data_IF_579996656963
#
_entry.id   IF_579996656963
#
_cell.length_a   1.000
_cell.length_b   1.000
_cell.length_c   1.000
_cell.angle_alpha   90.00
_cell.angle_beta   90.00
_cell.angle_gamma   90.00
#
_symmetry.space_group_name_H-M   'P 1'
#
loop_
_entity.id
_entity.type
_entity.pdbx_description
1 polymer ?
#
# COMPACT_ATOMS: atom_id res chain seq x y z
N UNK A 1 27.02 27.79 -6.97
CA UNK A 1 25.90 27.91 -7.86
C UNK A 1 25.63 26.82 -8.55
N UNK A 2 26.55 25.47 -9.09
CA UNK A 2 26.72 24.55 -9.35
C UNK A 2 26.51 23.61 -8.20
N UNK A 3 26.57 23.35 -7.14
CA UNK A 3 26.41 22.74 -6.39
C UNK A 3 24.61 22.41 -5.83
N UNK A 4 24.13 24.12 -5.84
CA UNK A 4 22.52 24.07 -5.63
C UNK A 4 21.80 23.84 -6.82
N UNK A 5 22.60 23.32 -8.07
CA UNK A 5 22.21 23.14 -9.67
C UNK A 5 22.10 22.00 -9.19
N UNK A 6 22.77 20.70 -8.63
CA UNK A 6 23.14 19.31 -8.43
C UNK A 6 22.09 18.90 -7.55
N UNK A 7 21.43 19.31 -5.82
CA UNK A 7 20.90 19.24 -5.81
C UNK A 7 19.16 19.32 -5.90
N UNK A 8 19.14 20.28 -6.88
CA UNK A 8 17.79 20.03 -7.32
C UNK A 8 17.49 19.05 -9.05
N UNK A 9 18.40 18.73 -9.09
CA UNK A 9 18.74 17.70 -10.06
C UNK A 9 17.81 16.37 -9.62
N UNK A 10 18.79 15.92 -8.01
CA UNK A 10 18.58 14.91 -7.86
C UNK A 10 17.23 14.88 -7.01
N UNK A 11 16.67 15.85 -6.61
CA UNK A 11 15.51 16.29 -5.78
C UNK A 11 14.49 15.79 -7.12
N UNK A 12 14.37 16.51 -8.07
CA UNK A 12 13.54 15.97 -9.15
C UNK A 12 13.80 14.31 -9.89
N UNK A 13 14.97 14.04 -9.37
CA UNK A 13 15.06 12.73 -9.72
C UNK A 13 13.87 11.75 -8.32
N UNK A 14 14.34 12.14 -7.11
CA UNK A 14 13.46 11.36 -6.44
C UNK A 14 11.78 11.48 -6.68
N UNK A 15 11.64 12.65 -7.01
CA UNK A 15 9.79 12.96 -7.46
C UNK A 15 9.84 11.96 -8.57
N UNK A 16 10.72 12.56 -9.90
CA UNK A 16 10.22 11.40 -10.73
C UNK A 16 9.92 9.82 -10.51
N UNK A 17 10.85 9.12 -10.04
CA UNK A 17 11.17 7.99 -9.33
C UNK A 17 9.74 7.76 -8.68
N UNK A 18 8.65 8.56 -7.95
CA UNK A 18 7.69 8.00 -6.93
C UNK A 18 6.62 8.60 -6.82
N UNK A 19 6.18 9.73 -7.83
CA UNK A 19 5.23 10.34 -8.36
C UNK A 19 4.08 9.35 -8.77
N UNK A 20 4.60 8.51 -10.13
CA UNK A 20 3.52 7.48 -10.24
C UNK A 20 2.75 6.55 -9.43
N UNK A 21 3.77 6.21 -8.46
CA UNK A 21 2.83 5.36 -6.97
C UNK A 21 2.06 6.25 -6.34
N UNK A 22 2.31 7.43 -6.33
CA UNK A 22 1.86 8.74 -5.25
C UNK A 22 0.58 9.17 -5.99
N UNK A 23 1.06 9.42 -7.28
CA UNK A 23 -0.68 9.77 -7.70
C UNK A 23 -1.64 8.33 -7.99
N UNK A 24 -0.99 7.65 -8.44
CA UNK A 24 -1.76 6.42 -8.75
C UNK A 24 -2.89 6.11 -7.48
N UNK A 25 -2.44 5.85 -6.36
CA UNK A 25 -3.29 5.45 -5.28
C UNK A 25 -4.55 6.07 -5.05
N UNK A 26 -4.79 7.83 -5.17
CA UNK A 26 -5.70 8.53 -4.77
C UNK A 26 -6.79 8.45 -6.07
N UNK A 27 -6.54 8.14 -7.73
CA UNK A 27 -6.97 7.91 -8.63
C UNK A 27 -7.93 6.51 -8.15
N UNK A 28 -7.39 5.45 -7.85
CA UNK A 28 -7.77 4.15 -7.84
C UNK A 28 -8.84 4.30 -6.77
N UNK A 29 -8.42 4.56 -5.40
CA UNK A 29 -9.26 4.43 -4.28
C UNK A 29 -10.55 5.66 -4.71
N UNK A 30 -10.19 6.83 -5.30
CA UNK A 30 -11.02 7.70 -5.09
C UNK A 30 -12.38 6.90 -6.16
N UNK A 31 -12.07 6.20 -7.32
CA UNK A 31 -12.21 5.89 -8.03
C UNK A 31 -13.78 4.26 -7.66
N UNK A 32 -12.79 3.34 -6.76
CA UNK A 32 -13.65 2.45 -6.01
C UNK A 32 -14.40 3.32 -5.01
N UNK A 33 -14.64 3.99 -4.51
CA UNK A 33 -15.22 4.98 -3.10
C UNK A 33 -16.17 6.18 -3.81
N UNK A 34 -16.40 5.68 -5.55
CA UNK A 34 -17.19 6.54 -5.99
C UNK A 34 -17.12 8.06 -5.59
N UNK A 35 -16.23 8.90 -6.04
CA UNK A 35 -15.72 9.56 -5.52
C UNK A 35 -15.88 10.58 -6.95
N UNK A 36 -16.10 12.10 -6.93
CA UNK A 36 -16.51 12.90 -8.44
C UNK A 36 -14.69 13.04 -8.75
N UNK A 37 -14.68 13.81 -9.60
CA UNK A 37 -13.13 14.30 -10.10
C UNK A 37 -12.87 15.15 -9.18
N UNK A 38 -13.53 16.39 -8.66
CA UNK A 38 -12.83 17.51 -7.72
C UNK A 38 -12.56 16.41 -6.29
N UNK A 39 -13.53 15.72 -5.87
CA UNK A 39 -13.07 14.80 -4.59
C UNK A 39 -11.68 13.91 -4.54
N UNK A 40 -12.10 13.33 -6.10
CA UNK A 40 -10.35 12.37 -6.57
C UNK A 40 -9.03 13.77 -6.47
N UNK A 41 -9.14 14.87 -7.16
CA UNK A 41 -8.56 16.07 -6.95
C UNK A 41 -8.04 16.33 -5.31
N UNK A 42 -8.87 16.53 -4.33
CA UNK A 42 -8.57 16.93 -3.23
C UNK A 42 -8.11 15.66 -2.44
N UNK A 43 -8.35 14.37 -2.87
CA UNK A 43 -7.85 13.02 -2.28
C UNK A 43 -6.47 13.12 -2.37
N UNK A 44 -5.62 13.09 -4.01
CA UNK A 44 -4.90 13.38 -4.31
C UNK A 44 -3.86 14.57 -3.90
N UNK A 45 -4.12 15.38 -4.15
CA UNK A 45 -3.80 17.12 -2.99
C UNK A 45 -3.35 16.70 -1.29
N UNK A 46 -3.83 15.69 -0.52
CA UNK A 46 -3.85 15.29 0.62
C UNK A 46 -2.76 13.94 0.34
N UNK A 47 -2.51 13.14 -0.29
CA UNK A 47 -1.90 12.37 -0.82
C UNK A 47 -0.49 12.77 -1.02
N UNK A 48 -0.07 13.32 -1.71
CA UNK A 48 1.11 14.76 -1.93
C UNK A 48 1.47 15.11 -0.11
N UNK A 49 0.54 16.06 0.41
CA UNK A 49 1.22 16.23 1.25
C UNK A 49 1.40 15.40 2.23
N UNK A 50 0.82 14.33 2.54
CA UNK A 50 0.94 13.54 4.14
C UNK A 50 2.30 12.86 3.57
N UNK A 51 2.37 12.64 2.22
CA UNK A 51 3.90 11.92 1.87
C UNK A 51 4.77 12.40 2.03
N UNK A 52 4.87 13.82 1.81
CA UNK A 52 5.55 14.78 2.11
C UNK A 52 6.46 14.77 3.39
N UNK A 53 5.05 15.48 4.51
CA UNK A 53 5.31 15.38 5.77
C UNK A 53 5.52 14.12 6.49
N UNK A 54 5.20 12.90 6.19
CA UNK A 54 5.61 11.78 6.49
C UNK A 54 7.10 11.15 6.56
N UNK A 55 7.99 11.28 5.10
CA UNK A 55 8.62 11.48 4.94
C UNK A 55 10.27 12.27 5.25
N UNK A 56 9.47 13.23 5.91
CA UNK A 56 10.57 14.46 6.76
C UNK A 56 10.01 13.99 8.07
N UNK A 57 9.16 13.56 8.72
CA UNK A 57 9.38 12.73 10.28
C UNK A 57 10.25 11.55 9.88
N UNK A 58 9.83 10.99 9.30
CA UNK A 58 10.79 9.58 9.10
C UNK A 58 12.32 9.99 9.32
N UNK A 59 12.72 10.90 8.51
CA UNK A 59 14.36 11.33 8.59
C UNK A 59 14.52 11.77 9.69
N UNK A 60 13.76 12.79 10.34
CA UNK A 60 14.24 13.59 11.63
C UNK A 60 14.05 12.70 12.96
N UNK A 61 12.63 11.80 13.22
CA UNK A 61 12.16 11.38 14.35
C UNK A 61 12.36 9.69 14.08
N UNK A 62 12.06 9.05 13.12
CA UNK A 62 11.83 7.08 12.61
C UNK A 62 13.39 7.10 12.71
N UNK A 63 13.33 6.27 11.61
CA UNK A 63 14.75 5.64 11.14
C UNK A 63 15.40 6.20 10.27
N UNK A 64 15.37 7.82 10.04
CA UNK A 64 16.74 8.80 9.80
C UNK A 64 17.27 8.29 8.31
N UNK A 65 16.71 7.65 7.45
CA UNK A 65 17.11 6.56 6.64
C UNK A 65 16.32 7.24 5.31
N UNK A 66 16.50 7.62 4.13
CA UNK A 66 16.20 8.09 2.58
C UNK A 66 15.56 7.03 2.41
N UNK A 67 13.87 6.88 2.46
CA UNK A 67 13.05 6.38 2.59
C UNK A 67 11.61 7.42 2.20
N UNK A 68 10.97 7.37 1.50
CA UNK A 68 9.76 7.87 1.07
C UNK A 68 8.63 7.16 1.56
N UNK A 69 7.82 7.62 2.77
CA UNK A 69 6.90 7.53 2.87
C UNK A 69 5.67 7.58 2.33
N UNK A 70 5.14 6.60 1.87
CA UNK A 70 3.93 6.68 0.29
C UNK A 70 3.08 5.90 0.56
N UNK A 71 1.64 6.00 -0.05
CA UNK A 71 0.65 5.58 -0.15
C UNK A 71 1.15 4.28 -0.75
N UNK A 72 0.87 3.15 0.12
CA UNK A 72 1.01 1.37 -0.66
C UNK A 72 -0.01 0.93 -1.20
N UNK A 73 0.30 -0.06 -1.28
CA UNK A 73 -0.59 -0.75 -2.46
C UNK A 73 -1.32 -1.95 -1.86
N UNK A 74 -0.76 -2.13 -0.42
CA UNK A 74 -2.13 -3.49 0.55
C UNK A 74 -2.87 -2.21 1.52
N UNK A 75 -2.65 -0.81 1.69
CA UNK A 75 -3.56 0.45 2.20
C UNK A 75 -4.58 -0.13 1.14
N UNK A 76 -4.32 0.74 -0.38
CA UNK A 76 -5.44 1.38 -1.62
C UNK A 76 -6.04 0.50 -1.23
N UNK A 77 -5.92 -1.43 -1.42
CA UNK A 77 -6.13 -2.37 -1.55
C UNK A 77 -7.66 -2.54 -0.85
N UNK A 78 -6.87 -1.99 0.62
CA UNK A 78 -7.78 -2.41 1.57
C UNK A 78 -9.30 -1.59 1.80
N UNK A 79 -8.97 -0.33 0.99
CA UNK A 79 -10.48 0.87 0.60
C UNK A 79 -11.03 0.19 -0.59
N UNK A 80 -10.42 -0.21 -1.41
CA UNK A 80 -10.87 -0.96 -3.13
C UNK A 80 -12.39 -1.82 -2.42
N UNK A 81 -11.61 -3.18 -1.41
CA UNK A 81 -12.03 -4.02 -1.02
C UNK A 81 -13.47 -3.28 -0.29
N UNK A 82 -13.41 -2.92 0.97
CA UNK A 82 -13.98 -2.20 1.79
C UNK A 82 -14.98 -1.63 0.85
N UNK A 83 -15.06 -0.63 -0.09
CA UNK A 83 -15.83 -0.10 -1.05
C UNK A 83 -16.48 -1.38 -1.93
N UNK A 84 -16.13 -2.32 -2.60
CA UNK A 84 -16.93 -3.25 -3.06
C UNK A 84 -17.77 -4.01 -2.19
N UNK A 85 -17.47 -4.26 -1.09
CA UNK A 85 -18.21 -5.26 0.17
C UNK A 85 -19.57 -4.30 0.44
N UNK A 86 -18.93 -2.80 0.80
CA UNK A 86 -19.79 -1.91 0.85
C UNK A 86 -20.91 -2.26 -0.31
N UNK A 87 -20.60 -1.87 -1.79
CA UNK A 87 -21.91 -1.65 -2.69
C UNK A 87 -22.56 -2.99 -2.76
N UNK A 88 -22.04 -4.23 -2.96
CA UNK A 88 -22.48 -5.29 -2.43
C UNK A 88 -23.72 -5.35 -1.16
N UNK A 89 -23.77 -4.85 -0.43
CA UNK A 89 -24.47 -4.73 1.27
C UNK A 89 -25.26 -3.39 0.85
N UNK A 90 -25.13 -3.05 0.12
CA UNK A 90 -26.33 -1.83 -0.55
C UNK A 90 -25.69 -0.82 0.88
N UNK A 91 -24.41 -0.54 1.30
CA UNK A 91 -24.64 0.56 2.02
C UNK A 91 -23.64 1.62 1.33
N UNK A 92 -24.12 2.32 1.93
CA UNK A 92 -23.33 4.39 0.93
C UNK A 92 -22.07 4.08 1.19
N UNK A 93 -21.00 4.62 0.22
CA UNK A 93 -20.13 4.89 -0.27
C UNK A 93 -19.77 5.61 1.10
N UNK A 94 -20.25 7.05 0.81
CA UNK A 94 -19.72 7.91 2.39
C UNK A 94 -19.70 7.26 3.44
N UNK A 95 -20.41 6.50 4.01
CA UNK A 95 -20.27 5.96 5.35
C UNK A 95 -18.67 4.91 5.26
N UNK A 96 -18.66 4.44 4.21
CA UNK A 96 -17.26 4.02 3.98
C UNK A 96 -16.37 4.64 4.18
N UNK A 97 -16.43 5.86 3.86
CA UNK A 97 -15.28 7.03 3.47
C UNK A 97 -14.95 6.98 5.40
N UNK A 98 -15.81 7.75 6.11
CA UNK A 98 -15.58 7.82 7.60
C UNK A 98 -15.36 6.61 8.10
N UNK A 99 -15.62 5.31 7.69
CA UNK A 99 -15.09 3.78 8.61
C UNK A 99 -13.44 3.90 8.13
N UNK A 100 -13.15 4.31 7.16
CA UNK A 100 -11.44 4.33 6.78
C UNK A 100 -10.89 5.55 7.23
N UNK A 101 -11.25 6.41 8.14
CA UNK A 101 -10.93 7.26 8.65
C UNK A 101 -10.59 6.69 10.14
N UNK A 102 -11.85 6.71 10.77
CA UNK A 102 -11.94 5.82 12.05
C UNK A 102 -10.99 4.76 12.21
N UNK A 103 -11.01 3.93 10.96
CA UNK A 103 -10.13 2.79 10.92
C UNK A 103 -8.46 2.60 11.06
N UNK A 104 -8.47 3.92 9.99
CA UNK A 104 -6.53 4.58 9.80
C UNK A 104 -6.30 5.14 11.17
N UNK A 105 -7.28 5.80 12.06
CA UNK A 105 -6.54 6.56 13.51
C UNK A 105 -6.38 5.47 14.32
N UNK A 106 -7.39 4.43 14.70
CA UNK A 106 -6.73 3.46 15.29
C UNK A 106 -5.99 2.83 15.33
N UNK A 107 -5.53 2.42 13.40
CA UNK A 107 -4.39 1.68 13.61
C UNK A 107 -2.93 2.25 13.75
N UNK A 108 -3.55 3.32 12.82
CA UNK A 108 -2.39 4.25 12.90
C UNK A 108 -1.65 4.60 14.42
N UNK A 109 -2.63 4.85 15.55
CA UNK A 109 -2.28 5.03 16.75
C UNK A 109 -1.60 3.72 17.63
N UNK A 110 -2.10 2.27 16.96
CA UNK A 110 -1.73 1.32 17.19
C UNK A 110 -0.50 1.30 17.34
N UNK A 111 -0.51 1.15 15.56
CA UNK A 111 1.19 0.99 15.54
C UNK A 111 2.18 1.93 16.11
N UNK A 112 1.92 2.91 16.57
CA UNK A 112 2.54 4.21 17.13
C UNK A 112 3.16 3.83 18.31
N UNK A 113 2.36 3.07 18.90
CA UNK A 113 2.33 2.52 20.63
C UNK A 113 3.00 1.08 20.69
N UNK A 114 2.89 0.45 19.53
CA UNK A 114 4.20 -0.51 19.12
C UNK A 114 5.28 -0.29 19.31
N UNK A 115 5.42 0.81 17.81
CA UNK A 115 6.68 1.19 17.80
C UNK A 115 7.39 2.01 18.75
N UNK A 116 6.87 2.29 19.67
CA UNK A 116 6.94 3.65 20.80
C UNK A 116 7.69 2.53 22.07
N UNK A 117 7.06 1.26 22.21
CA UNK A 117 7.53 0.26 23.33
C UNK A 117 8.52 -0.65 22.68
N UNK A 118 8.68 -0.72 22.00
CA UNK A 118 10.28 -1.68 20.92
C UNK A 118 9.45 -2.93 20.92
N UNK A 119 8.11 -3.23 20.63
CA UNK A 119 7.55 -4.19 20.30
C UNK A 119 8.09 -5.06 18.70
N UNK A 120 8.65 -4.45 17.88
CA UNK A 120 8.68 -4.80 16.52
C UNK A 120 9.66 -6.77 16.24
N UNK A 121 10.48 -7.02 17.39
CA UNK A 121 10.58 -8.30 17.57
C UNK A 121 9.71 -9.01 17.97
N UNK A 122 8.78 -8.89 18.38
CA UNK A 122 7.13 -9.55 18.78
C UNK A 122 6.31 -9.88 17.95
N UNK A 123 6.28 -8.34 17.37
CA UNK A 123 5.72 -8.67 15.78
C UNK A 123 5.67 -9.76 14.76
N UNK A 124 7.41 -9.23 14.70
CA UNK A 124 7.73 -10.34 13.81
C UNK A 124 7.73 -11.46 13.84
N UNK A 125 7.43 -12.24 15.08
CA UNK A 125 7.08 -13.72 15.43
C UNK A 125 6.04 -14.45 15.01
N UNK A 126 4.88 -13.61 14.85
CA UNK A 126 3.69 -13.76 14.83
C UNK A 126 3.16 -13.81 12.85
N UNK A 127 3.77 -13.09 12.87
CA UNK A 127 4.19 -12.33 10.89
C UNK A 127 4.91 -12.94 9.96
N UNK A 128 5.17 -14.59 10.02
CA UNK A 128 5.62 -14.96 9.44
C UNK A 128 5.59 -14.94 7.28
N UNK A 129 6.70 -14.75 6.86
CA UNK A 129 7.07 -15.18 5.43
C UNK A 129 5.69 -15.73 5.00
N UNK A 130 4.86 -16.87 5.31
CA UNK A 130 3.87 -17.40 4.27
C UNK A 130 2.64 -16.94 5.03
N UNK A 131 2.68 -16.28 6.23
CA UNK A 131 1.20 -15.46 6.77
C UNK A 131 1.22 -14.37 5.65
N UNK A 132 2.04 -13.34 5.46
CA UNK A 132 2.36 -12.02 4.89
C UNK A 132 2.16 -12.33 3.57
N UNK A 133 2.41 -13.48 2.50
CA UNK A 133 2.65 -13.99 1.51
C UNK A 133 1.12 -14.24 1.28
N UNK A 134 0.43 -15.73 2.08
CA UNK A 134 -0.78 -15.46 2.04
C UNK A 134 -1.75 -14.03 1.85
N UNK A 135 -1.66 -13.32 2.63
CA UNK A 135 -1.95 -11.64 2.96
C UNK A 135 -2.14 -11.05 1.36
N UNK A 136 -0.62 -10.77 0.72
CA UNK A 136 -0.76 -10.27 -0.04
C UNK A 136 -1.09 -11.09 -1.73
N UNK A 137 -0.70 -12.31 -1.27
CA UNK A 137 -1.54 -13.11 -2.46
C UNK A 137 -3.29 -12.97 -2.38
N UNK A 138 -4.25 -12.87 -1.75
CA UNK A 138 -5.20 -12.70 -1.54
C UNK A 138 -6.12 -11.32 -1.88
N UNK A 139 -4.77 -10.01 -1.21
CA UNK A 139 -5.39 -9.17 -1.85
C UNK A 139 -4.91 -9.07 -3.41
N UNK A 140 -3.97 -9.48 -4.25
CA UNK A 140 -3.88 -9.29 -5.11
C UNK A 140 -4.81 -9.85 -6.29
N UNK A 141 -5.60 -11.20 -5.72
CA UNK A 141 -6.54 -11.51 -6.07
C UNK A 141 -7.77 -10.84 -6.38
N UNK A 142 -7.85 -10.55 -5.30
CA UNK A 142 -9.50 -9.10 -4.99
C UNK A 142 -9.45 -8.01 -5.89
N UNK A 143 -8.11 -7.48 -5.59
CA UNK A 143 -8.08 -5.68 -6.59
C UNK A 143 -8.03 -6.72 -7.91
N UNK A 144 -6.87 -7.48 -8.18
CA UNK A 144 -7.35 -7.89 -9.57
C UNK A 144 -8.64 -8.10 -10.34
N UNK A 145 -9.92 -8.65 -9.65
CA UNK A 145 -10.81 -9.24 -10.22
C UNK A 145 -11.87 -7.46 -9.95
N UNK A 146 -11.49 -6.86 -9.43
CA UNK A 146 -12.07 -5.12 -8.84
C UNK A 146 -11.60 -4.37 -10.51
N UNK A 147 -10.01 -4.53 -10.91
CA UNK A 147 -9.70 -4.23 -11.45
C UNK A 147 -10.18 -4.62 -13.21
N UNK A 148 -10.43 -5.94 -13.24
CA UNK A 148 -10.93 -6.12 -14.80
C UNK A 148 -12.44 -5.72 -14.53
N UNK A 149 -13.09 -5.67 -13.35
CA UNK A 149 -14.66 -4.86 -13.43
C UNK A 149 -14.36 -3.46 -14.02
N UNK A 150 -13.50 -2.75 -13.66
CA UNK A 150 -13.23 -1.42 -13.59
C UNK A 150 -12.73 -1.47 -14.94
N UNK A 151 -11.52 -1.97 -15.48
CA UNK A 151 -11.95 -1.95 -17.02
C UNK A 151 -13.36 -1.81 -18.02
N UNK A 152 -14.21 -2.94 -17.52
CA UNK A 152 -15.19 -3.07 -18.10
C UNK A 152 -16.15 -2.45 -18.40
N UNK A 153 -16.09 -1.04 -17.12
CA UNK A 153 -17.15 -0.26 -16.63
C UNK A 153 -17.44 1.08 -17.43
N UNK A 154 -16.20 1.00 -18.18
CA UNK A 154 -16.22 2.33 -19.43
C UNK A 154 -16.65 2.44 -20.86
N UNK A 155 -17.58 1.67 -20.83
CA UNK A 155 -17.85 1.55 -22.82
C UNK A 155 -16.58 0.74 -23.21
N UNK A 156 -17.09 0.89 -24.74
CA UNK A 156 -16.20 -0.06 -25.83
C UNK A 156 -14.85 0.93 -25.84
N UNK A 157 -14.70 2.34 -26.42
CA UNK A 157 -13.73 3.23 -26.02
C UNK A 157 -13.27 3.29 -24.70
N UNK A 158 -13.48 3.42 -23.54
CA UNK A 158 -12.43 3.65 -22.84
C UNK A 158 -11.90 2.15 -22.43
N UNK A 159 -12.59 0.88 -22.53
CA UNK A 159 -12.10 -0.11 -22.53
C UNK A 159 -10.78 -0.55 -23.45
N UNK A 160 -10.98 -0.52 -24.41
CA UNK A 160 -9.66 0.39 -25.53
C UNK A 160 -8.53 0.85 -24.85
N UNK A 161 -8.81 2.24 -24.30
CA UNK A 161 -7.98 2.73 -24.06
C UNK A 161 -7.24 2.40 -22.51
N UNK A 162 -7.89 1.59 -21.69
CA UNK A 162 -7.67 1.33 -20.60
C UNK A 162 -6.65 -0.02 -20.71
N UNK A 163 -7.16 -1.15 -21.98
CA UNK A 163 -6.21 -1.89 -22.38
C UNK A 163 -4.94 -1.63 -22.71
N UNK A 164 -4.96 -0.19 -23.55
CA UNK A 164 -3.69 0.12 -24.45
C UNK A 164 -2.95 0.54 -23.35
N UNK A 165 -3.40 0.80 -22.13
CA UNK A 165 -2.96 1.54 -20.78
C UNK A 165 -1.65 0.48 -20.40
N UNK A 166 -2.78 -0.49 -19.94
CA UNK A 166 -2.48 -1.94 -19.50
C UNK A 166 -1.13 -2.49 -20.24
N UNK A 167 -1.07 -2.94 -21.71
CA UNK A 167 -0.29 -3.00 -22.48
C UNK A 167 1.13 -2.64 -22.35
N UNK A 168 0.91 -1.18 -22.35
CA UNK A 168 2.13 0.26 -22.35
C UNK A 168 2.64 0.19 -20.60
N UNK A 169 1.91 0.03 -19.77
CA UNK A 169 2.38 -0.16 -18.14
C UNK A 169 3.29 -1.46 -18.41
N UNK A 170 2.90 -2.53 -19.08
CA UNK A 170 3.73 -3.95 -19.35
C UNK A 170 5.01 -4.22 -19.99
N UNK A 171 4.87 -3.05 -21.24
CA UNK A 171 5.85 -3.08 -22.18
C UNK A 171 7.21 -1.95 -21.15
N UNK A 172 6.67 -1.28 -21.43
CA UNK A 172 7.80 -0.13 -20.52
C UNK A 172 8.58 -0.77 -18.99
N UNK A 173 7.42 -1.77 -17.83
CA UNK A 173 7.99 -2.16 -16.84
C UNK A 173 9.05 -3.70 -17.68
N UNK A 174 8.90 -4.15 -18.44
CA UNK A 174 9.71 -5.12 -19.36
C UNK A 174 10.71 -4.66 -20.30
N UNK A 175 10.82 -4.16 -20.85
CA UNK A 175 11.81 -3.49 -21.64
C UNK A 175 12.15 -2.02 -21.60
N UNK A 176 11.63 -1.64 -20.39
CA UNK A 176 12.41 0.00 -20.46
C UNK A 176 13.01 -0.21 -19.71
N UNK A 177 14.34 0.71 -19.85
CA UNK A 177 15.57 0.73 -19.19
C UNK A 177 15.55 1.75 -18.04
N UNK A 178 16.18 2.20 -16.83
CA UNK A 178 16.48 3.21 -15.80
C UNK A 178 15.31 3.86 -15.63
N UNK A 179 15.18 5.05 -15.86
CA UNK A 179 13.78 6.00 -15.50
C UNK A 179 12.41 5.95 -16.33
N UNK A 180 13.21 5.50 -17.43
CA UNK A 180 11.51 4.59 -18.23
C UNK A 180 10.71 3.65 -17.49
N UNK A 181 11.80 3.15 -16.96
CA UNK A 181 10.97 1.59 -16.34
C UNK A 181 10.47 1.99 -14.90
N UNK A 182 11.10 2.89 -13.92
CA UNK A 182 10.92 3.48 -12.98
C UNK A 182 9.40 4.33 -12.96
N UNK A 183 9.08 4.74 -14.21
CA UNK A 183 8.34 5.87 -14.79
C UNK A 183 7.04 5.16 -15.19
N UNK A 184 7.24 3.38 -15.66
CA UNK A 184 6.12 3.11 -16.50
C UNK A 184 4.84 3.08 -16.19
N UNK A 185 4.64 3.40 -15.05
CA UNK A 185 2.81 3.61 -14.53
C UNK A 185 2.12 4.89 -14.70
N UNK A 186 3.10 5.86 -14.16
CA UNK A 186 3.08 7.23 -14.61
C UNK A 186 2.86 7.72 -15.82
N UNK A 187 3.72 7.18 -17.17
CA UNK A 187 3.59 7.78 -18.39
C UNK A 187 2.37 6.80 -18.74
N UNK A 188 2.32 5.58 -18.36
CA UNK A 188 0.98 4.87 -18.97
C UNK A 188 -0.43 6.02 -18.87
N UNK A 189 -0.42 6.01 -17.75
CA UNK A 189 -1.50 7.03 -17.00
C UNK A 189 -1.73 8.18 -17.96
N UNK A 190 -0.77 9.19 -17.75
CA UNK A 190 -0.57 9.84 -18.92
C UNK A 190 -1.13 10.04 -20.20
N UNK A 191 -0.52 8.56 -20.67
CA UNK A 191 -0.77 8.01 -22.11
C UNK A 191 -2.22 7.98 -22.32
N UNK A 192 -2.57 6.91 -21.29
CA UNK A 192 -4.25 7.17 -21.46
C UNK A 192 -5.09 8.27 -21.16
N UNK A 193 -4.58 8.81 -20.05
CA UNK A 193 -5.63 10.23 -19.92
C UNK A 193 -5.40 11.13 -21.40
N UNK A 194 -4.46 11.52 -22.05
CA UNK A 194 -4.00 11.76 -23.57
C UNK A 194 -4.70 11.37 -24.33
N UNK A 195 -5.24 10.26 -24.43
CA UNK A 195 -6.06 9.37 -25.54
C UNK A 195 -7.47 9.98 -24.91
N UNK A 196 -8.24 9.46 -23.56
CA UNK A 196 -9.30 9.66 -23.20
C UNK A 196 -9.75 11.71 -23.31
N UNK A 197 -8.47 11.72 -23.62
CA UNK A 197 -8.72 13.70 -23.78
C UNK A 197 -9.03 13.81 -25.30
N UNK A 198 -8.44 13.00 -26.52
CA UNK A 198 -8.82 13.43 -27.59
C UNK A 198 -9.98 12.33 -27.95
N UNK A 199 -10.47 11.44 -27.07
CA UNK A 199 -11.88 10.82 -27.26
C UNK A 199 -12.73 11.47 -26.68
N UNK A 200 -12.52 12.76 -26.09
CA UNK A 200 -13.18 13.49 -25.38
C UNK A 200 -14.05 13.27 -24.29
N UNK A 201 -13.32 11.98 -23.76
CA UNK A 201 -14.00 11.13 -22.73
C UNK A 201 -13.19 12.26 -20.97
N UNK A 202 -12.68 13.29 -21.31
CA UNK A 202 -12.02 13.67 -19.83
C UNK A 202 -12.97 14.81 -19.54
N UNK A 203 -13.33 14.90 -17.95
CA UNK A 203 -14.26 16.01 -17.62
C UNK A 203 -13.18 16.24 -16.54
N UNK A 204 -12.33 17.71 -16.33
CA UNK A 204 -11.85 18.23 -15.80
C UNK A 204 -12.55 19.35 -14.99
N UNK A 205 -12.59 18.78 -13.71
CA UNK A 205 -13.04 20.05 -12.79
C UNK A 205 -13.04 21.42 -12.82
N UNK A 206 -13.85 21.62 -13.15
CA UNK A 206 -14.13 23.44 -12.91
C UNK A 206 -13.38 24.62 -11.47
N UNK A 207 -12.62 25.41 -12.26
CA UNK A 207 -12.18 26.37 -11.17
C UNK A 207 -11.68 26.26 -10.03
N UNK A 208 -10.20 25.62 -9.90
CA UNK A 208 -9.55 25.47 -8.41
C UNK A 208 -8.78 26.64 -8.14
N UNK A 209 -8.81 27.19 -6.99
CA UNK A 209 -7.73 27.67 -5.89
C UNK A 209 -6.43 27.61 -6.25
N UNK A 210 -5.37 28.58 -6.63
CA UNK A 210 -4.01 27.94 -6.27
C UNK A 210 -3.16 27.66 -5.58
N UNK A 211 -4.20 27.96 -4.17
CA UNK A 211 -3.60 27.37 -2.88
C UNK A 211 -4.47 27.02 -2.49
N UNK A 212 -4.77 25.83 -1.56
CA UNK A 212 -5.59 25.27 -0.40
C UNK A 212 -5.08 24.48 0.32
N UNK A 213 -5.13 24.72 1.33
CA UNK A 213 -4.35 23.67 2.83
C UNK A 213 -5.51 22.35 2.91
N UNK A 214 -4.94 21.44 3.10
CA UNK A 214 -5.81 19.90 3.40
C UNK A 214 -6.94 19.84 4.03
N UNK A 215 -7.76 19.89 4.02
CA UNK A 215 -8.78 20.16 5.94
C UNK A 215 -9.00 19.14 6.40
N UNK A 216 -9.17 18.76 7.80
CA UNK A 216 -9.27 17.65 8.64
C UNK A 216 -10.65 16.85 8.47
N UNK A 217 -10.50 15.57 8.33
CA UNK A 217 -11.87 15.14 8.62
C UNK A 217 -12.60 15.16 6.88
N UNK A 218 -11.36 14.89 6.03
CA UNK A 218 -12.15 15.37 4.95
C UNK A 218 -13.65 14.68 3.89
N UNK A 219 -13.67 13.60 4.62
CA UNK A 219 -15.15 13.32 4.26
C UNK A 219 -15.78 12.54 5.20
N UNK A 220 -15.44 13.84 6.75
CA UNK A 220 -16.41 13.94 7.65
C UNK A 220 -16.31 13.57 9.07
N UNK A 221 -16.88 13.45 10.50
CA UNK A 221 -16.14 13.08 11.33
C UNK A 221 -16.18 11.12 11.29
N UNK A 222 -15.17 11.33 11.81
CA UNK A 222 -15.19 9.63 11.48
C UNK A 222 -15.41 8.38 12.52
N UNK A 223 -15.75 7.56 11.38
CA UNK A 223 -16.83 6.28 12.11
C UNK A 223 -15.95 5.40 12.35
N UNK A 224 -16.29 4.63 13.30
CA UNK A 224 -15.31 3.60 14.24
C UNK A 224 -16.44 1.72 13.99
N UNK A 225 -16.71 1.54 12.87
CA UNK A 225 -16.68 0.25 12.02
C UNK A 225 -16.52 -0.44 12.46
N UNK A 226 -16.94 -1.74 13.40
CA UNK A 226 -15.60 -2.46 14.06
C UNK A 226 -15.11 -4.06 13.13
N UNK A 227 -15.76 -4.12 11.93
CA UNK A 227 -15.34 -4.57 10.84
C UNK A 227 -14.17 -3.94 10.09
N UNK A 228 -14.50 -2.25 9.63
CA UNK A 228 -13.24 -1.89 9.07
C UNK A 228 -12.39 -1.68 10.25
N UNK A 229 -12.36 -1.26 11.28
CA UNK A 229 -11.49 -0.86 12.20
C UNK A 229 -10.32 -2.46 12.58
N UNK A 230 -11.25 -3.79 12.41
CA UNK A 230 -10.48 -4.75 12.72
C UNK A 230 -9.57 -4.92 11.29
N UNK A 231 -10.65 -4.86 10.05
CA UNK A 231 -9.43 -4.93 9.29
C UNK A 231 -8.34 -4.04 9.03
N UNK A 232 -8.30 -3.02 9.13
CA UNK A 232 -7.14 -2.12 8.90
C UNK A 232 -6.39 -2.42 10.44
N UNK A 233 -6.28 -3.10 11.73
CA UNK A 233 -5.67 -2.94 12.29
C UNK A 233 -4.71 -4.50 12.02
N UNK A 234 -5.71 -5.97 11.80
CA UNK A 234 -4.72 -7.06 11.14
C UNK A 234 -3.85 -6.37 9.38
N UNK A 235 -4.09 -5.22 9.00
CA UNK A 235 -3.30 -5.53 7.71
C UNK A 235 -2.43 -4.74 8.51
N UNK A 236 -2.24 -3.23 9.01
CA UNK A 236 -1.34 -2.91 9.73
C UNK A 236 -0.29 -3.44 9.85
N UNK A 237 -0.86 -4.64 11.27
CA UNK A 237 0.66 -5.29 11.58
C UNK A 237 0.83 -6.38 10.77
N UNK A 238 0.24 -6.73 9.59
CA UNK A 238 1.01 -7.51 8.84
C UNK A 238 1.49 -6.77 7.79
N UNK A 239 1.58 -5.60 8.10
CA UNK A 239 2.67 -4.85 7.06
C UNK A 239 4.30 -4.26 7.99
N UNK A 240 4.00 -4.34 9.31
CA UNK A 240 5.13 -4.40 9.99
C UNK A 240 6.73 -5.33 9.37
N UNK A 241 6.26 -6.29 8.37
CA UNK A 241 7.56 -6.86 7.81
C UNK A 241 8.29 -6.22 6.87
N UNK A 242 7.01 -5.26 6.19
CA UNK A 242 7.25 -4.70 4.82
C UNK A 242 8.25 -3.08 5.23
N UNK A 243 7.68 -2.64 6.80
CA UNK A 243 8.49 -1.76 6.87
C UNK A 243 10.20 -2.07 7.55
N UNK A 244 10.51 -3.42 8.24
CA UNK A 244 11.43 -3.67 8.37
C UNK A 244 11.87 -4.04 7.10
N UNK A 245 11.61 -4.55 6.21
CA UNK A 245 12.13 -5.02 4.95
C UNK A 245 12.69 -3.96 3.82
N UNK A 246 11.60 -2.33 3.79
CA UNK A 246 12.25 -1.50 3.12
C UNK A 246 13.70 -1.04 4.50
N UNK A 247 13.72 -0.60 5.48
CA UNK A 247 15.21 -0.42 6.28
C UNK A 247 16.13 -1.10 5.97
N UNK A 248 15.78 -2.51 5.96
CA UNK A 248 16.54 -3.41 5.33
C UNK A 248 17.48 -3.46 3.85
N UNK A 249 16.43 -3.11 3.09
CA UNK A 249 17.10 -2.58 1.98
C UNK A 249 17.82 -1.43 1.56
N UNK A 250 17.21 -0.79 2.35
CA UNK A 250 18.25 0.62 2.85
C UNK A 250 19.42 0.22 3.36
N UNK A 251 19.80 -0.20 4.08
CA UNK A 251 21.41 -0.65 4.64
C UNK A 251 21.76 -1.69 3.48
N UNK A 252 21.28 -2.29 2.89
CA UNK A 252 21.73 -3.29 1.71
C UNK A 252 22.05 -1.72 0.38
N UNK A 253 21.44 -0.98 0.68
CA UNK A 253 21.75 0.55 -0.64
C UNK A 253 22.74 1.04 0.30
N UNK A 254 22.95 1.60 0.90
CA UNK A 254 24.03 2.17 1.72
C UNK A 254 25.21 1.78 2.32
N UNK A 255 25.04 0.76 2.31
CA UNK A 255 26.45 -0.07 3.27
C UNK A 255 26.25 0.25 5.01
N UNK A 256 25.54 0.75 5.88
CA UNK A 256 25.27 1.33 6.40
C UNK A 256 24.42 0.52 7.43
N UNK A 257 24.53 -0.07 8.34
CA UNK A 257 23.68 -1.14 9.59
C UNK A 257 22.94 0.20 10.74
N UNK A 258 21.62 -0.12 10.93
CA UNK A 258 20.68 0.98 11.68
C UNK A 258 20.80 0.26 12.90
N UNK A 259 20.73 0.59 13.87
CA UNK A 259 20.43 -0.01 15.25
C UNK A 259 19.09 -0.33 15.22
N UNK A 260 18.96 -1.41 16.57
CA UNK A 260 17.45 -2.05 16.05
C UNK A 260 15.93 -1.00 16.83
N UNK A 261 16.56 0.22 17.34
CA UNK A 261 15.93 1.17 17.82
C UNK A 261 15.43 1.67 16.63
N UNK A 262 16.33 2.01 15.89
CA UNK A 262 15.45 2.55 14.24
C UNK A 262 14.58 2.22 13.68
N UNK A 263 14.86 0.83 13.91
CA UNK A 263 13.38 0.08 13.19
C UNK A 263 12.37 0.50 13.76
N UNK A 264 12.22 0.84 15.60
CA UNK A 264 11.52 1.09 16.27
C UNK A 264 10.46 1.86 16.47
N UNK A 265 11.70 2.90 15.97
CA UNK A 265 11.20 4.48 15.64
C UNK A 265 10.94 4.34 14.52
N UNK A 266 11.03 3.69 13.13
CA UNK A 266 10.56 3.80 12.12
C UNK A 266 9.21 3.72 12.01
N UNK A 267 8.84 2.19 12.86
CA UNK A 267 7.68 1.83 13.08
C UNK A 267 6.59 3.12 13.85
N UNK A 268 6.89 3.06 15.00
CA UNK A 268 6.64 4.99 15.63
C UNK A 268 5.71 5.75 14.87
N UNK A 269 6.73 6.12 13.98
CA UNK A 269 6.53 7.50 12.95
C UNK A 269 5.76 7.13 11.85
N UNK A 270 5.59 5.99 10.92
CA UNK A 270 4.66 5.08 10.21
C UNK A 270 3.32 5.06 11.24
N UNK A 271 3.50 4.49 12.13
CA UNK A 271 2.17 4.57 12.84
C UNK A 271 1.82 5.99 13.06
N UNK A 272 2.16 7.03 13.49
CA UNK A 272 1.86 8.38 13.98
C UNK A 272 1.37 9.16 12.46
N UNK A 273 1.95 8.62 10.93
CA UNK A 273 1.84 9.30 9.77
C UNK A 273 0.20 8.32 9.18
N UNK A 274 0.30 7.23 9.88
CA UNK A 274 -0.85 6.96 9.13
C UNK A 274 -2.25 6.90 10.49
N UNK A 275 -1.77 7.22 11.75
CA UNK A 275 -2.84 8.12 12.34
C UNK A 275 -3.12 9.45 11.72
N UNK A 276 -2.21 10.32 11.45
CA UNK A 276 -2.32 12.17 10.32
C UNK A 276 -3.36 11.59 9.34
N UNK A 277 -2.77 10.02 8.47
CA UNK A 277 -3.37 9.62 7.25
C UNK A 277 -4.86 9.52 7.90
N UNK A 278 -5.61 9.03 9.08
CA UNK A 278 -7.13 8.65 9.62
C UNK A 278 -7.22 10.44 9.88
N UNK A 279 -6.92 11.01 10.63
CA UNK A 279 -7.46 12.42 10.84
C UNK A 279 -7.90 13.57 9.90
N UNK A 280 -6.61 13.00 8.62
CA UNK A 280 -7.22 14.15 7.63
C UNK A 280 -8.17 13.37 6.15
N UNK A 281 -8.18 12.02 6.42
CA UNK A 281 -8.78 10.86 5.31
C UNK A 281 -8.06 10.82 4.44
N UNK A 282 -7.08 10.46 4.75
CA UNK A 282 -6.28 9.99 3.35
C UNK A 282 -5.96 8.79 3.15
N UNK A 283 -4.63 8.24 2.51
CA UNK A 283 -4.71 6.59 1.93
C UNK A 283 -3.35 6.44 2.89
N UNK A 284 -3.13 5.22 3.69
CA UNK A 284 -2.83 4.69 4.43
C UNK A 284 -1.31 4.65 3.59
N UNK A 285 0.00 4.99 4.75
CA UNK A 285 1.52 4.92 4.22
C UNK A 285 2.26 4.12 4.70
N UNK A 286 3.53 3.70 4.12
CA UNK A 286 4.41 2.67 4.54
C UNK A 286 5.80 3.35 4.00
N UNK A 287 7.08 2.91 4.49
CA UNK A 287 8.07 3.42 3.97
C UNK A 287 8.81 2.66 2.76
N UNK A 288 8.73 3.26 1.28
CA UNK A 288 9.07 2.86 0.15
C UNK A 288 10.40 2.11 0.20
N UNK A 289 10.32 0.67 -0.01
CA UNK A 289 11.58 -0.25 -0.29
C UNK A 289 12.44 0.71 -1.93
N UNK A 290 11.68 0.66 -2.67
CA UNK A 290 12.03 1.59 -3.85
C UNK A 290 13.34 2.67 -3.80
N UNK A 291 12.87 2.88 -2.85
CA UNK A 291 13.45 3.92 -2.16
C UNK A 291 15.25 4.14 -2.34
N UNK A 292 15.56 2.72 -1.48
CA UNK A 292 16.87 2.05 -1.54
C UNK A 292 17.46 1.81 -3.20
N UNK A 293 16.36 1.54 -3.98
CA UNK A 293 16.63 0.93 -5.54
C UNK A 293 17.05 2.43 -6.34
N UNK A 294 16.62 3.77 -5.49
CA UNK A 294 16.46 5.11 -6.30
C UNK A 294 18.82 4.97 -5.70
N UNK A 295 18.87 5.07 -4.19
CA UNK A 295 20.21 5.30 -4.00
C UNK A 295 20.63 4.42 -4.72
N UNK A 296 20.57 3.19 -4.42
CA UNK A 296 21.97 2.35 -5.20
C UNK A 296 22.18 2.77 -6.62
N UNK A 297 20.96 3.26 -7.47
CA UNK A 297 21.26 3.53 -9.32
C UNK A 297 22.04 5.15 -8.97
N UNK A 298 21.28 5.83 -8.13
CA UNK A 298 22.04 7.28 -8.22
C UNK A 298 23.15 7.56 -7.75
N UNK A 299 23.78 6.43 -6.65
CA UNK A 299 24.82 6.52 -5.77
C UNK A 299 24.84 7.54 -4.79
N UNK A 300 23.91 8.49 -4.78
CA UNK A 300 23.97 10.00 -3.81
C UNK A 300 23.17 9.46 -2.71
N UNK A 301 23.76 9.74 -1.27
CA UNK A 301 22.97 9.68 -0.23
C UNK A 301 22.89 11.25 0.49
N UNK A 302 23.14 12.18 -0.16
CA UNK A 302 22.74 12.95 0.56
C UNK A 302 21.54 13.34 0.79
N UNK A 303 21.31 13.88 2.19
CA UNK A 303 19.51 14.30 3.00
C UNK A 303 19.09 15.23 1.86
N UNK A 304 20.03 16.11 2.08
CA UNK A 304 19.65 17.78 0.70
C UNK A 304 18.61 17.49 -0.10
N UNK A 305 18.89 16.54 -1.26
CA UNK A 305 18.01 16.11 -1.84
C UNK A 305 16.56 15.72 -1.70
N UNK A 306 17.04 14.94 -0.54
CA UNK A 306 15.61 14.21 -0.39
C UNK A 306 14.47 14.72 0.81
N UNK A 307 15.44 15.56 0.93
CA UNK A 307 14.29 17.16 2.04
C UNK A 307 13.85 17.42 1.20
N UNK A 308 14.96 18.46 0.05
CA UNK A 308 14.03 19.13 -0.37
C UNK A 308 12.83 18.33 -1.80
N UNK A 309 12.94 17.21 -1.82
CA UNK A 309 11.97 16.79 -2.90
C UNK A 309 10.80 16.38 -1.79
N UNK A 310 10.60 16.14 -0.71
CA UNK A 310 10.21 15.82 0.64
C UNK A 310 9.15 17.41 0.54
N UNK A 311 9.87 18.13 0.26
CA UNK A 311 9.04 20.06 0.71
C UNK A 311 8.51 20.02 -0.90
N UNK A 312 8.78 19.66 -1.93
CA UNK A 312 8.10 19.78 -2.73
C UNK A 312 6.91 19.19 -2.82
N UNK A 313 6.63 17.79 -2.74
CA UNK A 313 5.54 16.85 -2.30
C UNK A 313 4.50 17.38 -1.18
N UNK A 314 5.07 18.47 -0.27
CA UNK A 314 3.93 19.35 0.80
C UNK A 314 3.45 20.64 0.04
N UNK A 315 4.57 20.71 -1.53
CA UNK A 315 3.16 22.61 -1.89
C UNK A 315 3.11 21.66 -3.25
N UNK A 316 3.57 20.61 -3.85
CA UNK A 316 2.29 19.92 -4.84
C UNK A 316 1.30 19.65 -3.62
N UNK A 317 0.89 19.22 -2.59
CA UNK A 317 -0.55 19.47 -1.80
C UNK A 317 -1.07 20.04 -1.74
N UNK A 318 -0.51 21.54 -1.90
CA UNK A 318 -1.03 22.94 -1.11
C UNK A 318 -1.35 23.37 -2.63
N UNK A 319 -1.11 22.52 -3.51
CA UNK A 319 -1.28 23.17 -5.16
C UNK A 319 -2.64 22.21 -5.88
N UNK A 320 -3.89 22.97 -5.80
CA UNK A 320 -4.79 22.25 -6.06
C UNK A 320 -5.44 22.04 -7.67
N UNK A 321 -4.30 22.74 -8.92
CA UNK A 321 -4.38 22.21 -10.21
C UNK A 321 -3.91 21.05 -10.17
N UNK A 322 -2.93 20.41 -9.75
CA UNK A 322 -2.47 19.01 -9.98
C UNK A 322 -3.43 17.90 -9.16
N UNK A 323 -3.91 18.32 -8.27
CA UNK A 323 -5.17 17.57 -7.71
C UNK A 323 -6.55 17.36 -8.88
N UNK A 324 -6.56 18.47 -9.83
CA UNK A 324 -7.61 18.29 -10.51
C UNK A 324 -7.43 17.63 -11.90
N UNK A 325 -5.39 17.75 -12.38
CA UNK A 325 -5.45 16.65 -13.31
C UNK A 325 -5.70 15.64 -13.21
N UNK A 326 -5.21 15.29 -11.95
CA UNK A 326 -5.29 13.64 -11.43
C UNK A 326 -6.24 12.92 -11.20
N UNK A 327 -7.50 13.88 -10.88
CA UNK A 327 -8.82 13.50 -10.75
C UNK A 327 -9.71 13.67 -11.95
N UNK A 328 -9.34 14.27 -12.99
CA UNK A 328 -9.55 13.82 -14.44
C UNK A 328 -9.30 12.64 -15.11
N UNK A 329 -8.51 11.99 -14.44
CA UNK A 329 -8.17 10.54 -15.15
C UNK A 329 -9.41 9.39 -15.03
N UNK A 330 -9.76 8.57 -16.48
CA UNK A 330 -10.67 8.36 -16.41
C UNK A 330 -10.40 6.39 -15.22
N UNK A 331 -11.95 6.53 -14.78
CA UNK A 331 -11.86 4.55 -13.87
C UNK A 331 -10.95 3.34 -14.68
N UNK A 332 -11.29 3.44 -16.58
CA UNK A 332 -10.62 2.02 -17.09
C UNK A 332 -9.35 2.72 -17.24
N UNK A 333 -8.18 3.88 -17.08
CA UNK A 333 -6.94 4.33 -16.81
C UNK A 333 -7.23 3.32 -15.75
N UNK A 334 -7.81 4.24 -14.40
CA UNK A 334 -7.11 3.53 -13.20
C UNK A 334 -7.01 1.93 -13.16
N UNK A 335 -8.27 1.06 -13.57
CA UNK A 335 -8.16 -0.07 -13.61
C UNK A 335 -7.32 -0.73 -13.99
N UNK A 336 -6.84 -0.01 -15.19
CA UNK A 336 -5.11 -0.94 -16.03
C UNK A 336 -4.07 -0.84 -14.71
N UNK A 337 -3.86 0.08 -14.22
CA UNK A 337 -3.15 0.31 -12.72
C UNK A 337 -3.14 -0.65 -11.95
N UNK A 338 -4.26 -0.90 -11.30
CA UNK A 338 -4.82 -1.70 -10.61
C UNK A 338 -4.73 -3.36 -10.68
N UNK A 339 -4.63 -3.77 -11.82
CA UNK A 339 -4.38 -4.75 -12.15
C UNK A 339 -3.17 -5.22 -12.03
N UNK A 340 -2.26 -4.28 -12.39
CA UNK A 340 -0.84 -4.62 -12.66
C UNK A 340 -0.47 -4.64 -10.87
N UNK A 341 -0.78 -3.81 -10.59
CA UNK A 341 -0.58 -3.86 -9.14
C UNK A 341 -1.22 -4.96 -8.38
N UNK A 342 -2.45 -5.37 -8.58
CA UNK A 342 -2.78 -6.76 -8.00
C UNK A 342 -1.59 -7.80 -8.53
N UNK A 343 -1.69 -8.77 -9.76
CA UNK A 343 -0.30 -8.66 -9.81
C UNK A 343 0.71 -9.06 -9.41
N UNK A 344 1.24 -7.62 -9.32
CA UNK A 344 2.47 -7.26 -8.20
C UNK A 344 2.05 -8.04 -6.77
N UNK A 345 1.73 -7.87 -6.14
CA UNK A 345 1.20 -7.95 -5.35
C UNK A 345 1.09 -9.59 -5.00
N UNK A 346 -0.24 -10.39 -5.92
CA UNK A 346 0.26 -11.29 -5.78
C UNK A 346 1.50 -12.34 -6.47
N UNK A 347 2.51 -12.18 -6.81
CA UNK A 347 3.66 -11.92 -7.41
C UNK A 347 4.72 -12.48 -6.17
N UNK A 348 4.45 -11.18 -5.57
CA UNK A 348 5.12 -11.03 -4.08
C UNK A 348 4.82 -12.40 -3.09
N UNK A 349 3.51 -12.07 -2.60
CA UNK A 349 2.84 -13.23 -2.14
C UNK A 349 3.33 -14.60 -2.27
N UNK A 350 3.54 -14.85 -3.58
CA UNK A 350 4.08 -16.11 -4.09
C UNK A 350 5.16 -16.44 -3.93
N UNK A 351 6.01 -15.43 -3.90
CA UNK A 351 7.35 -15.62 -3.26
C UNK A 351 8.00 -16.11 -1.87
N UNK A 352 6.83 -15.11 -1.08
CA UNK A 352 6.81 -15.32 -0.12
C UNK A 352 6.77 -16.41 0.52
N UNK A 353 5.36 -16.91 0.50
CA UNK A 353 4.94 -18.39 0.53
C UNK A 353 5.87 -19.54 0.19
N UNK A 354 6.67 -19.44 -1.01
CA UNK A 354 7.66 -20.64 -1.46
C UNK A 354 9.05 -20.18 -1.03
N UNK A 355 9.44 -19.07 -0.28
CA UNK A 355 10.60 -18.90 0.31
C UNK A 355 11.22 -20.32 1.11
N UNK A 356 10.84 -20.83 1.42
CA UNK A 356 11.14 -21.64 2.52
C UNK A 356 10.19 -22.76 1.81
N UNK A 357 11.27 -24.23 2.20
CA UNK A 357 10.51 -25.83 1.96
C UNK A 357 9.12 -26.11 2.06
N UNK A 358 8.33 -26.39 1.46
CA UNK A 358 6.71 -26.62 1.66
C UNK A 358 6.89 -28.10 1.51
N UNK A 359 6.58 -28.44 3.22
CA UNK A 359 6.19 -29.33 3.59
C UNK A 359 4.86 -29.90 3.38
N UNK A 360 4.80 -30.94 3.97
CA UNK A 360 3.19 -31.63 3.73
C UNK A 360 2.34 -30.81 4.83
N UNK A 361 2.80 -30.41 5.90
CA UNK A 361 2.15 -29.30 7.16
C UNK A 361 2.25 -27.81 6.02
N UNK A 362 2.87 -26.88 5.40
CA UNK A 362 2.88 -25.89 4.95
C UNK A 362 1.77 -26.01 3.90
N UNK A 363 1.51 -27.53 3.08
CA UNK A 363 0.99 -27.42 2.31
C UNK A 363 -0.75 -27.20 2.75
N UNK A 364 -1.06 -27.80 4.14
CA UNK A 364 -1.87 -27.38 4.49
C UNK A 364 -2.32 -25.82 4.80
N UNK A 365 -1.46 -25.00 5.71
CA UNK A 365 -1.28 -24.09 6.32
C UNK A 365 -1.61 -23.19 4.69
N UNK A 366 -1.14 -23.22 3.72
CA UNK A 366 -1.17 -22.25 2.57
C UNK A 366 -2.42 -22.55 1.76
N UNK A 367 -3.30 -24.22 1.44
CA UNK A 367 -3.91 -24.28 1.04
C UNK A 367 -5.06 -24.29 1.05
N UNK A 368 -5.41 -24.07 2.88
CA UNK A 368 -6.42 -23.79 3.50
C UNK A 368 -6.80 -22.46 3.59
N UNK A 369 -5.52 -21.75 4.22
CA UNK A 369 -6.02 -20.51 4.41
C UNK A 369 -6.47 -19.52 2.93
N UNK A 370 -5.86 -20.08 1.82
CA UNK A 370 -5.99 -19.45 0.31
C UNK A 370 -7.59 -20.00 -0.20
N UNK A 371 -7.39 -20.97 -0.26
CA UNK A 371 -8.87 -21.67 -0.14
C UNK A 371 -10.26 -21.33 0.57
N UNK A 372 -10.14 -20.65 1.86
CA UNK A 372 -11.12 -20.35 2.92
C UNK A 372 -11.12 -18.64 2.29
N UNK A 373 -10.25 -17.99 1.99
CA UNK A 373 -9.87 -16.63 1.71
C UNK A 373 -11.14 -16.69 0.31
N UNK A 374 -10.48 -17.12 -0.87
CA UNK A 374 -11.11 -17.27 -2.21
C UNK A 374 -12.38 -17.72 -2.02
N UNK A 375 -12.92 -18.89 -1.13
CA UNK A 375 -14.29 -19.41 -0.76
C UNK A 375 -15.60 -18.21 -0.69
N UNK A 376 -14.83 -17.22 0.57
CA UNK A 376 -15.29 -16.39 1.17
C UNK A 376 -15.90 -15.13 0.29
N UNK A 377 -14.66 -15.00 -1.01
CA UNK A 377 -14.46 -13.84 -2.17
C UNK A 377 -15.70 -14.32 -3.26
N UNK A 378 -16.11 -15.70 -3.41
CA UNK A 378 -16.84 -15.82 -4.19
C UNK A 378 -18.00 -16.06 -3.60
N UNK A 379 -18.56 -16.38 -2.32
CA UNK A 379 -20.05 -16.57 -1.60
C UNK A 379 -20.90 -15.21 -2.18
N UNK A 380 -22.22 -15.28 -2.41
CA UNK A 380 -23.13 -14.29 -2.29
C UNK A 380 -23.29 -13.39 -1.51
N UNK A 381 -23.40 -12.31 -1.41
CA UNK A 381 -23.74 -11.29 0.20
C UNK A 381 -24.67 -11.86 0.50
N UNK A 382 -25.89 -12.56 0.81
CA UNK A 382 -27.26 -12.98 0.87
C UNK A 382 -26.50 -14.01 2.05
N UNK A 383 -25.68 -14.90 2.07
CA UNK A 383 -25.09 -15.77 2.99
C UNK A 383 -24.78 -14.80 4.10
N UNK A 384 -24.39 -14.12 4.02
CA UNK A 384 -24.02 -12.61 5.27
C UNK A 384 -25.36 -12.61 6.21
N UNK A 385 -26.71 -11.97 5.30
CA UNK A 385 -27.56 -11.45 5.88
C UNK A 385 -28.16 -11.96 7.69
N UNK A 386 -27.60 -13.59 7.72
CA UNK A 386 -28.30 -13.97 8.97
C UNK A 386 -26.93 -13.77 9.97
N UNK A 387 -26.20 -13.13 9.84
CA UNK A 387 -24.86 -12.94 11.14
C UNK A 387 -25.04 -11.49 11.34
N UNK A 388 -24.53 -11.45 12.55
CA UNK A 388 -24.81 -10.29 13.34
C UNK A 388 -24.02 -9.29 12.43
N UNK A 389 -24.14 -8.42 12.21
CA UNK A 389 -23.18 -7.11 11.52
C UNK A 389 -21.89 -6.64 11.45
N UNK A 390 -20.93 -7.03 12.98
CA UNK A 390 -19.89 -7.02 13.58
C UNK A 390 -19.42 -8.18 12.96
N UNK A 391 -19.82 -9.51 13.11
CA UNK A 391 -19.01 -11.08 12.62
C UNK A 391 -19.18 -10.64 11.33
N UNK A 392 -20.32 -10.12 10.37
CA UNK A 392 -20.33 -10.36 8.95
C UNK A 392 -20.04 -9.61 8.16
N UNK A 393 -19.30 -8.35 9.18
CA UNK A 393 -18.11 -7.34 8.18
C UNK A 393 -16.42 -7.99 8.57
N UNK A 394 -16.39 -8.83 9.42
CA UNK A 394 -15.09 -9.57 9.53
C UNK A 394 -15.19 -11.21 8.57
N UNK A 395 -16.25 -11.46 8.90
CA UNK A 395 -16.64 -12.86 7.96
C UNK A 395 -15.98 -13.20 6.79
N UNK A 396 -17.49 -11.59 5.83
CA UNK A 396 -17.52 -11.47 4.76
C UNK A 396 -16.49 -11.16 3.61
N UNK A 397 -15.20 -10.56 4.74
CA UNK A 397 -13.51 -10.38 3.98
C UNK A 397 -12.97 -11.54 4.04
N UNK A 398 -12.59 -12.21 2.77
CA UNK A 398 -12.20 -13.44 2.33
C UNK A 398 -10.91 -13.00 2.67
N UNK A 399 -9.96 -11.93 2.32
CA UNK A 399 -8.84 -11.74 2.90
C UNK A 399 -8.70 -11.76 4.54
N UNK A 400 -9.17 -11.18 5.53
CA UNK A 400 -9.21 -11.61 6.61
C UNK A 400 -9.48 -12.57 7.15
N UNK A 401 -10.52 -13.52 6.68
CA UNK A 401 -10.55 -14.59 6.86
C UNK A 401 -9.21 -15.83 6.35
N UNK A 402 -8.76 -15.60 5.05
CA UNK A 402 -7.90 -16.06 4.51
C UNK A 402 -6.33 -16.58 5.78
N UNK A 403 -6.13 -14.91 6.26
CA UNK A 403 -5.14 -14.70 6.70
C UNK A 403 -4.99 -15.05 8.57
N UNK A 404 -6.14 -14.75 8.90
CA UNK A 404 -6.76 -15.22 10.23
C UNK A 404 -6.19 -16.94 10.17
N UNK A 405 -7.00 -17.54 9.17
CA UNK A 405 -7.01 -19.01 9.29
C UNK A 405 -4.97 -19.34 9.01
N UNK A 406 -4.51 -18.29 8.44
CA UNK A 406 -3.59 -19.11 8.21
C UNK A 406 -2.34 -18.94 9.97
N UNK A 407 -2.82 -17.91 10.37
CA UNK A 407 -2.13 -17.76 11.47
C UNK A 407 -2.70 -18.58 12.61
N UNK A 408 -3.89 -18.93 12.65
CA UNK A 408 -4.66 -20.11 13.43
C UNK A 408 -3.91 -21.24 12.75
N UNK A 409 -4.07 -21.85 11.81
CA UNK A 409 -3.23 -23.11 11.08
C UNK A 409 -1.70 -22.76 11.77
N UNK A 410 -1.18 -21.79 11.58
CA UNK A 410 0.41 -21.88 11.59
C UNK A 410 1.02 -22.46 13.19
N UNK A 411 0.28 -21.33 13.75
CA UNK A 411 0.98 -20.80 15.33
C UNK A 411 0.24 -21.80 16.55
N UNK A 412 -1.14 -22.14 16.22
CA UNK A 412 -2.42 -23.26 17.17
C UNK A 412 -1.96 -24.09 16.58
N UNK A 413 -3.14 -24.53 15.10
CA UNK A 413 -3.29 -26.25 14.78
C UNK A 413 -2.13 -26.59 14.50
N UNK A 414 -1.44 -26.77 13.80
CA UNK A 414 0.02 -26.80 13.57
C UNK A 414 0.97 -26.58 13.62
N UNK A 415 1.22 -26.08 14.71
CA UNK A 415 2.57 -25.68 15.51
C UNK A 415 3.60 -26.72 15.31
N UNK A 416 4.75 -26.09 15.19
CA UNK A 416 5.99 -27.02 14.97
C UNK A 416 6.28 -26.98 16.48
N UNK A 417 6.58 -28.50 16.99
CA UNK A 417 7.14 -28.57 17.92
C UNK A 417 8.62 -27.64 18.41
N UNK A 418 9.08 -27.18 19.07
CA UNK A 418 10.02 -26.91 19.32
C UNK A 418 11.09 -27.36 19.70
N UNK A 419 11.71 -27.66 18.56
CA UNK A 419 13.44 -28.30 18.34
C UNK A 419 13.61 -27.50 19.79
N UNK A 420 14.33 -28.60 20.76
CA UNK A 420 14.71 -28.99 22.07
C UNK A 420 16.51 -28.93 21.34
N UNK A 421 17.13 -28.24 21.58
CA UNK A 421 18.21 -27.65 21.54
C UNK A 421 19.08 -29.26 22.21
N UNK A 422 18.91 -30.15 21.98
CA UNK A 422 19.88 -30.73 22.52
C UNK A 422 20.90 -31.97 22.01
N UNK A 423 21.70 -32.00 22.19
CA UNK A 423 23.03 -33.12 21.69
C UNK A 423 23.79 -32.25 19.96
N UNK A 424 24.61 -31.89 20.35
CA UNK A 424 25.35 -31.61 19.69
C UNK A 424 26.99 -31.75 20.91
N UNK A 425 27.11 -31.62 22.09
CA UNK A 425 28.39 -32.27 22.75
C UNK A 425 27.86 -33.65 23.43
N UNK A 426 28.96 -34.85 22.44
CA UNK A 426 29.37 -36.20 22.49
C UNK A 426 29.89 -36.43 21.67
N UNK A 427 31.23 -36.24 20.92
CA UNK A 427 32.09 -36.56 19.47
C UNK A 427 33.12 -36.30 19.77
N UNK A 428 33.71 -35.73 20.39
CA UNK A 428 35.35 -35.84 20.69
C UNK A 428 36.21 -35.70 21.72
N UNK A 429 36.12 -37.53 21.92
CA UNK A 429 36.77 -37.88 23.01
C UNK A 429 37.56 -39.32 22.43
N UNK A 430 38.83 -39.67 21.67
CA UNK A 430 39.04 -40.46 21.74
C UNK A 430 39.40 -40.97 20.54
N UNK A 431 41.02 -40.67 20.15
CA UNK A 431 41.58 -41.68 19.75
C UNK A 431 42.93 -41.15 19.04
N UNK A 432 43.76 -41.21 19.88
CA UNK A 432 45.27 -41.46 19.56
C UNK A 432 46.06 -41.05 17.91
#
# INVERSE_FOLDING_TARGET
LKEKGIVVLYALQWIVYHIGVIISAPIVVGNALGLNPAEIGKLSQLTFFLTGIASLMQIRFGHGGLLIEGPAAPWWAACVILAGIAKEMGRPLASVRTDIEGAMIVTGLTLAVLGSIGLIKWARSFFTNRVTGILLMLLGLQIGGVGIKGLAGGGLKLFIIGLLVLLMVIYLTLHGRGLLKNSAIILSVAFGWLLSFLAGEVVMPGGSAWFSLPPLFLWGPPSFEIGSVVSFLLLGLLLIPNVVGSIAALEAATGERLPLKKYDRGLAVSGTANFLVGVFGGIGTIPFAISAGLISFSGNKSPKPFILSCVIFIAMGLFPPLGALAGSVPQPVAAAVLLVSGCSLAIIGLRDMVREEITLRENFIIGLSLLSGIGVMLLPHSQWEQIPGWAAGILSNGVIVGVLGSILLEHVVLRKPRQTVSQSITGKAGHN
#
